data_IF_580125492599
#
_entry.id   IF_580125492599
#
_cell.length_a   1.000
_cell.length_b   1.000
_cell.length_c   1.000
_cell.angle_alpha   90.00
_cell.angle_beta   90.00
_cell.angle_gamma   90.00
#
_symmetry.space_group_name_H-M   'P 1'
#
loop_
_entity.id
_entity.type
_entity.pdbx_description
1 polymer ?
#
# COMPACT_ATOMS: atom_id res chain seq x y z
N UNK A 1 -20.03 -5.80 2.05
CA UNK A 1 -18.81 -5.68 0.94
C UNK A 1 -19.71 -4.62 -0.30
N UNK A 2 -21.06 -4.42 -0.44
CA UNK A 2 -21.92 -3.45 -1.12
C UNK A 2 -21.82 -2.34 -0.31
N UNK A 3 -21.73 -1.55 0.92
CA UNK A 3 -21.48 -0.47 1.52
C UNK A 3 -20.61 0.00 1.15
N UNK A 4 -18.69 -1.12 1.26
CA UNK A 4 -17.72 -0.42 0.92
C UNK A 4 -17.60 -0.01 -0.70
N UNK A 5 -17.91 -1.24 -1.70
CA UNK A 5 -18.06 -0.44 -3.03
C UNK A 5 -18.63 0.94 -3.45
N UNK A 6 -19.85 1.26 -2.89
CA UNK A 6 -20.50 2.62 -2.80
C UNK A 6 -19.97 3.91 -2.08
N UNK A 7 -18.90 3.81 -0.91
CA UNK A 7 -18.43 4.57 -0.21
C UNK A 7 -17.21 4.83 -1.10
N UNK A 8 -16.22 3.97 -1.96
CA UNK A 8 -15.15 3.83 -2.78
C UNK A 8 -15.88 4.72 -4.12
N UNK A 9 -16.91 4.18 -4.65
CA UNK A 9 -17.31 4.94 -5.71
C UNK A 9 -17.90 6.19 -6.17
N UNK A 10 -18.45 6.78 -4.87
CA UNK A 10 -19.36 7.81 -4.77
C UNK A 10 -18.56 8.97 -5.15
N UNK A 11 -17.18 9.44 -4.81
CA UNK A 11 -16.46 10.40 -4.88
C UNK A 11 -15.53 10.45 -6.24
N UNK A 12 -15.58 9.34 -6.90
CA UNK A 12 -15.22 9.30 -8.27
C UNK A 12 -16.25 9.70 -9.64
N UNK A 13 -17.38 9.50 -9.17
CA UNK A 13 -18.76 9.74 -9.58
C UNK A 13 -18.69 11.56 -9.71
N UNK A 14 -18.31 12.57 -8.89
CA UNK A 14 -18.48 13.62 -9.13
C UNK A 14 -17.60 14.15 -9.43
N UNK A 15 -15.87 13.44 -9.76
CA UNK A 15 -15.10 14.10 -10.35
C UNK A 15 -15.49 14.12 -12.00
N UNK A 16 -16.10 13.05 -12.26
CA UNK A 16 -16.32 12.96 -14.02
C UNK A 16 -17.35 13.71 -13.79
N UNK A 17 -18.24 14.39 -13.19
CA UNK A 17 -19.45 15.34 -13.47
C UNK A 17 -18.76 17.25 -12.90
N UNK A 18 -17.74 16.88 -12.23
CA UNK A 18 -17.05 18.15 -12.20
C UNK A 18 -16.09 18.67 -13.23
N UNK A 19 -15.32 17.12 -13.97
CA UNK A 19 -14.42 17.72 -15.11
C UNK A 19 -15.11 17.63 -16.55
N UNK A 20 -16.32 17.11 -16.74
CA UNK A 20 -17.49 17.55 -17.40
C UNK A 20 -17.93 19.15 -17.42
N UNK A 21 -18.28 19.57 -16.45
CA UNK A 21 -19.05 21.03 -15.91
C UNK A 21 -18.01 21.65 -16.22
N UNK A 22 -16.90 21.49 -15.70
CA UNK A 22 -15.28 22.63 -15.62
C UNK A 22 -15.47 22.59 -17.48
N UNK A 23 -15.37 21.34 -17.84
CA UNK A 23 -14.65 21.51 -19.54
C UNK A 23 -15.64 22.31 -20.18
N UNK A 24 -17.09 21.87 -20.09
CA UNK A 24 -18.29 22.68 -20.46
C UNK A 24 -18.40 24.63 -20.52
N UNK A 25 -18.20 25.00 -19.13
CA UNK A 25 -18.01 25.69 -18.74
C UNK A 25 -16.63 26.67 -18.93
N UNK A 26 -15.63 25.82 -19.28
CA UNK A 26 -14.45 26.72 -19.13
C UNK A 26 -13.55 27.01 -20.50
N UNK A 27 -14.61 25.68 -20.98
CA UNK A 27 -13.57 25.49 -22.83
C UNK A 27 -13.83 26.86 -23.32
N UNK A 28 -12.95 27.52 -23.80
CA UNK A 28 -13.05 28.74 -25.17
C UNK A 28 -13.82 29.76 -24.51
N UNK A 29 -12.89 30.09 -22.60
CA UNK A 29 -13.33 31.43 -22.70
C UNK A 29 -14.76 31.80 -22.20
N UNK A 30 -15.65 30.47 -21.64
CA UNK A 30 -17.01 30.79 -21.18
C UNK A 30 -17.93 31.26 -22.50
N UNK A 31 -17.70 30.61 -23.81
CA UNK A 31 -18.57 30.47 -24.92
C UNK A 31 -18.66 29.24 -24.53
N UNK A 32 -20.94 28.98 -24.88
CA UNK A 32 -21.48 28.03 -24.92
C UNK A 32 -21.58 26.68 -25.64
N UNK A 33 -21.20 25.50 -25.44
CA UNK A 33 -21.32 24.17 -26.05
C UNK A 33 -21.87 24.56 -27.40
N UNK A 34 -21.71 24.70 -28.58
CA UNK A 34 -23.20 24.49 -29.82
C UNK A 34 -23.73 23.12 -29.46
N UNK A 35 -24.76 23.11 -28.47
CA UNK A 35 -25.74 22.48 -28.34
C UNK A 35 -26.96 22.01 -29.85
N UNK A 36 -26.82 22.69 -30.67
CA UNK A 36 -27.74 22.62 -31.73
C UNK A 36 -26.78 21.57 -33.00
N UNK A 37 -25.40 21.58 -32.82
CA UNK A 37 -24.79 21.52 -34.13
C UNK A 37 -23.95 19.81 -33.61
N UNK A 38 -24.05 20.18 -32.20
CA UNK A 38 -23.13 18.76 -31.77
C UNK A 38 -23.96 17.74 -31.16
N UNK A 39 -24.09 16.45 -31.50
CA UNK A 39 -24.94 15.32 -30.67
C UNK A 39 -24.56 14.61 -29.65
N UNK A 40 -23.23 15.29 -29.42
CA UNK A 40 -22.40 14.83 -28.18
C UNK A 40 -21.35 15.72 -27.82
N UNK A 41 -21.22 16.26 -26.46
CA UNK A 41 -19.79 16.96 -25.81
C UNK A 41 -18.54 16.10 -25.99
N UNK A 42 -17.79 16.83 -26.12
CA UNK A 42 -16.72 16.26 -26.26
C UNK A 42 -15.68 16.54 -25.25
N UNK A 43 -15.63 15.64 -24.58
CA UNK A 43 -14.98 15.55 -22.97
C UNK A 43 -13.89 15.06 -22.76
N UNK A 44 -12.21 15.29 -22.84
CA UNK A 44 -11.02 14.91 -22.40
C UNK A 44 -10.98 14.57 -21.14
N UNK A 45 -10.74 12.70 -20.71
CA UNK A 45 -10.69 12.33 -19.56
C UNK A 45 -9.54 12.12 -19.18
N UNK A 46 -8.39 12.11 -20.20
CA UNK A 46 -6.98 11.63 -20.37
C UNK A 46 -6.17 11.91 -19.01
N UNK A 47 -6.62 13.13 -17.95
CA UNK A 47 -5.72 13.81 -17.22
C UNK A 47 -6.56 12.82 -15.86
N UNK A 48 -8.11 12.93 -15.96
CA UNK A 48 -9.14 11.88 -14.90
C UNK A 48 -8.21 10.49 -14.66
N UNK A 49 -8.00 10.03 -16.10
CA UNK A 49 -7.67 8.21 -16.38
C UNK A 49 -5.72 8.45 -15.59
N UNK A 50 -5.14 9.23 -15.99
CA UNK A 50 -4.01 9.53 -15.78
C UNK A 50 -3.77 9.87 -13.90
N UNK A 51 -4.79 10.15 -13.51
CA UNK A 51 -4.81 10.15 -11.97
C UNK A 51 -5.13 9.20 -11.61
N UNK A 52 -5.83 8.04 -11.97
CA UNK A 52 -6.46 6.70 -11.73
C UNK A 52 -5.67 6.10 -11.47
N UNK A 53 -4.62 5.84 -12.52
CA UNK A 53 -3.56 4.85 -13.10
C UNK A 53 -2.28 5.22 -11.99
N UNK A 54 -2.06 6.65 -11.44
CA UNK A 54 -0.97 7.00 -10.50
C UNK A 54 -1.75 6.31 -9.22
N UNK A 55 -2.61 7.04 -8.86
CA UNK A 55 -3.16 6.27 -7.52
C UNK A 55 -3.06 4.95 -7.23
N UNK A 56 -3.77 3.62 -8.26
CA UNK A 56 -3.76 2.42 -8.20
C UNK A 56 -2.23 2.28 -8.16
N UNK A 57 -1.06 2.78 -8.64
CA UNK A 57 0.20 2.60 -8.76
C UNK A 57 0.89 2.49 -7.21
N UNK A 58 0.29 3.77 -6.28
CA UNK A 58 0.19 4.10 -5.49
C UNK A 58 -0.14 2.78 -4.35
N UNK A 59 -1.78 2.77 -4.38
CA UNK A 59 -1.81 1.85 -3.61
C UNK A 59 -1.50 0.67 -3.59
N UNK A 60 -0.86 -0.34 -4.88
CA UNK A 60 -0.29 -1.34 -5.36
C UNK A 60 1.13 -1.35 -4.31
N UNK A 61 1.73 -0.13 -4.35
CA UNK A 61 3.19 -0.24 -3.40
C UNK A 61 2.88 -0.04 -2.05
N UNK A 62 1.94 0.85 -1.60
CA UNK A 62 1.54 0.33 -0.08
C UNK A 62 1.19 -0.48 0.39
N UNK A 63 0.61 -1.63 -0.42
CA UNK A 63 0.19 -2.88 -0.43
C UNK A 63 1.57 -4.05 0.02
N UNK A 64 2.67 -3.91 -1.25
CA UNK A 64 3.73 -4.50 -1.32
C UNK A 64 4.27 -3.81 0.42
N UNK A 65 4.74 -2.69 0.49
CA UNK A 65 5.27 -2.37 1.65
C UNK A 65 4.55 -2.75 3.01
N UNK A 66 3.54 -2.89 3.05
CA UNK A 66 2.94 -2.90 4.42
C UNK A 66 2.97 -4.98 4.38
N UNK A 67 3.29 -5.55 3.29
CA UNK A 67 3.68 -7.11 2.99
C UNK A 67 5.31 -7.40 3.24
N UNK A 68 5.84 -6.35 3.30
CA UNK A 68 7.25 -6.23 3.36
C UNK A 68 7.47 -6.10 4.76
N UNK A 69 6.82 -5.34 5.18
CA UNK A 69 6.85 -5.17 6.93
C UNK A 69 6.38 -6.14 7.53
N UNK A 70 5.36 -6.60 7.54
CA UNK A 70 5.06 -7.96 7.90
C UNK A 70 5.88 -9.15 7.81
N UNK A 71 6.41 -9.20 6.63
CA UNK A 71 7.90 -10.61 6.62
C UNK A 71 9.05 -10.01 7.03
N UNK A 72 9.50 -9.16 7.13
CA UNK A 72 10.30 -8.31 8.17
C UNK A 72 10.39 -8.85 9.43
N UNK A 73 9.00 -8.28 10.05
CA UNK A 73 9.14 -8.79 11.60
C UNK A 73 8.73 -9.82 11.90
N UNK A 74 8.30 -11.03 11.42
CA UNK A 74 8.18 -12.44 11.46
C UNK A 74 9.47 -12.34 11.53
N UNK A 75 10.78 -12.65 10.40
CA UNK A 75 11.55 -12.80 10.03
C UNK A 75 12.53 -12.64 11.62
N UNK A 76 12.37 -11.22 11.55
CA UNK A 76 12.89 -10.37 12.69
C UNK A 76 12.54 -11.46 14.11
N UNK A 77 11.62 -11.52 14.64
CA UNK A 77 10.83 -12.98 15.57
C UNK A 77 11.74 -13.82 15.63
N UNK A 78 11.78 -14.54 14.48
CA UNK A 78 11.83 -16.05 14.54
C UNK A 78 13.73 -16.11 14.77
N UNK A 79 14.32 -15.19 14.18
CA UNK A 79 15.47 -14.64 14.48
C UNK A 79 16.10 -14.79 16.00
N UNK A 80 15.47 -13.23 16.64
CA UNK A 80 15.82 -13.45 18.01
C UNK A 80 15.64 -14.50 19.01
N UNK A 81 14.12 -15.51 18.37
CA UNK A 81 13.66 -16.46 19.42
C UNK A 81 15.25 -17.40 19.09
N UNK A 82 15.62 -17.68 17.76
CA UNK A 82 16.47 -18.85 17.68
C UNK A 82 18.20 -18.37 18.40
N UNK A 83 18.20 -16.76 18.50
CA UNK A 83 19.76 -16.48 19.23
C UNK A 83 19.19 -16.84 20.72
N UNK A 84 17.83 -16.26 21.49
CA UNK A 84 17.88 -16.74 22.49
C UNK A 84 18.33 -18.30 23.23
N UNK A 85 17.47 -19.17 21.78
CA UNK A 85 18.09 -20.71 22.60
C UNK A 85 19.57 -20.92 22.05
N UNK A 86 20.24 -20.37 21.49
CA UNK A 86 21.37 -20.68 20.95
C UNK A 86 22.04 -20.26 22.04
N UNK A 87 22.09 -19.10 22.74
CA UNK A 87 22.33 -18.35 23.80
C UNK A 87 22.22 -19.31 25.20
N UNK A 88 21.01 -19.55 25.15
CA UNK A 88 20.46 -21.37 26.45
C UNK A 88 21.68 -22.19 26.58
N UNK A 89 21.69 -22.34 25.32
CA UNK A 89 22.21 -23.91 24.91
C UNK A 89 24.19 -23.71 25.20
N UNK A 90 24.03 -22.47 24.78
CA UNK A 90 25.37 -21.93 25.01
C UNK A 90 25.89 -21.87 26.44
N UNK A 91 25.47 -21.01 27.22
CA UNK A 91 25.46 -21.20 28.36
C UNK A 91 25.35 -22.87 29.31
N UNK A 92 24.72 -23.26 28.77
CA UNK A 92 25.16 -24.73 29.34
C UNK A 92 25.80 -25.61 29.09
N UNK A 93 26.34 -25.51 28.28
CA UNK A 93 27.51 -25.75 27.78
C UNK A 93 28.93 -25.71 28.52
N UNK A 94 29.12 -24.39 28.69
CA UNK A 94 30.06 -23.45 29.30
C UNK A 94 29.94 -23.82 31.17
N UNK A 95 28.69 -24.15 31.41
CA UNK A 95 28.54 -24.50 32.83
C UNK A 95 29.22 -26.19 32.55
N UNK A 96 28.24 -27.33 31.95
CA UNK A 96 28.88 -27.82 31.98
C UNK A 96 30.42 -28.60 31.92
N UNK A 97 31.02 -28.08 30.95
CA UNK A 97 32.53 -27.92 31.02
C UNK A 97 33.01 -27.48 32.13
N UNK A 98 32.79 -26.60 32.85
CA UNK A 98 33.73 -25.71 33.90
C UNK A 98 32.98 -26.94 34.89
N UNK A 99 32.02 -27.74 35.15
CA UNK A 99 31.88 -28.93 36.15
C UNK A 99 32.78 -29.96 35.70
N UNK A 100 33.14 -29.97 34.43
CA UNK A 100 34.16 -31.29 33.76
C UNK A 100 35.47 -31.18 34.47
N UNK A 101 36.14 -29.83 34.32
CA UNK A 101 36.79 -29.80 34.41
C UNK A 101 37.52 -29.68 36.10
N UNK A 102 36.39 -29.14 36.75
CA UNK A 102 36.69 -29.26 38.30
C UNK A 102 36.55 -30.86 38.78
N UNK A 103 35.89 -31.60 38.27
CA UNK A 103 35.87 -32.64 38.38
C UNK A 103 37.50 -33.98 38.10
N UNK A 104 38.20 -33.05 36.89
CA UNK A 104 39.41 -33.52 36.55
C UNK A 104 40.29 -33.29 37.23
N UNK A 105 40.36 -32.16 37.76
CA UNK A 105 41.33 -31.56 38.69
C UNK A 105 41.00 -31.85 40.05
N UNK A 106 40.62 -32.95 40.62
CA UNK A 106 39.86 -33.50 41.98
C UNK A 106 40.74 -34.78 42.07
#
# INVERSE_FOLDING_TARGET
MLITVLCSLRPQYYKVIEECVSQVVLHRNGMDPDFGYRERLDVDFTHLIDQCVDKAKVDESELKAAEFSKKFDEEFSARQDAQAESQKKEEKIKELEGQICNLKTQ
#
